data_IF_976702471411
#
_entry.id   IF_976702471411
#
_cell.length_a   1.000
_cell.length_b   1.000
_cell.length_c   1.000
_cell.angle_alpha   90.00
_cell.angle_beta   90.00
_cell.angle_gamma   90.00
#
_symmetry.space_group_name_H-M   'P 1'
#
loop_
_entity.id
_entity.type
_entity.pdbx_description
1 polymer ?
#
# COMPACT_ATOMS: atom_id res chain seq x y z
N UNK A 1 12.77 0.92 0.11
CA UNK A 1 11.04 1.78 -0.20
C UNK A 1 10.98 1.24 0.78
N UNK A 2 9.30 2.12 0.81
CA UNK A 2 8.40 1.94 2.16
C UNK A 2 7.14 1.37 1.12
N UNK A 3 6.90 -0.02 2.03
CA UNK A 3 6.34 -1.26 1.73
C UNK A 3 4.39 -0.75 1.86
N UNK A 4 4.05 -0.67 0.73
CA UNK A 4 2.33 -0.74 1.35
C UNK A 4 2.04 -1.91 1.68
N UNK A 5 1.41 -2.34 2.76
CA UNK A 5 0.26 -3.21 3.26
C UNK A 5 -1.42 -2.59 3.08
N UNK A 6 -1.65 -3.50 2.52
CA UNK A 6 -2.95 -3.06 1.69
C UNK A 6 -4.62 -3.47 2.41
N UNK A 7 -4.25 -2.64 3.71
CA UNK A 7 -4.80 -3.06 5.18
C UNK A 7 -6.33 -3.26 5.07
N UNK A 8 -6.65 -3.99 5.85
CA UNK A 8 -8.15 -3.95 6.72
C UNK A 8 -7.84 -2.46 7.93
N UNK A 9 -9.03 -2.04 8.23
CA UNK A 9 -8.96 -0.98 8.51
C UNK A 9 -8.54 -1.62 10.42
N UNK A 10 -9.01 -2.82 10.82
CA UNK A 10 -8.47 -3.55 11.96
C UNK A 10 -6.81 -3.43 10.79
N UNK A 11 -5.99 -3.75 11.84
CA UNK A 11 -4.63 -4.12 11.10
C UNK A 11 -4.60 -5.55 11.23
N UNK A 12 -3.78 -6.02 9.87
CA UNK A 12 -3.71 -7.85 10.21
C UNK A 12 -4.87 -8.50 9.67
N UNK A 13 -6.07 -8.18 9.45
CA UNK A 13 -7.16 -8.02 8.88
C UNK A 13 -7.65 -9.75 8.99
N UNK A 14 -7.94 -10.47 8.28
CA UNK A 14 -8.45 -11.77 8.67
C UNK A 14 -7.09 -12.87 9.03
N UNK A 15 -5.80 -12.68 9.39
CA UNK A 15 -4.80 -13.59 9.40
C UNK A 15 -4.74 -14.59 10.95
N UNK A 16 -5.84 -14.25 11.82
CA UNK A 16 -6.07 -15.22 12.67
C UNK A 16 -7.43 -16.20 12.61
N UNK A 17 -7.79 -15.79 11.42
CA UNK A 17 -8.65 -16.53 10.21
C UNK A 17 -8.55 -16.92 9.55
N UNK A 18 -9.72 -16.67 8.39
CA UNK A 18 -9.79 -17.13 6.93
C UNK A 18 -9.18 -16.30 6.28
N UNK A 19 -8.30 -15.30 6.54
CA UNK A 19 -7.98 -14.51 5.08
C UNK A 19 -6.42 -14.43 4.84
N UNK A 20 -6.43 -14.39 3.53
CA UNK A 20 -4.87 -15.35 2.72
C UNK A 20 -4.84 -14.47 1.50
N UNK A 21 -5.04 -13.28 1.95
CA UNK A 21 -4.34 -12.04 0.63
C UNK A 21 -3.10 -11.42 1.32
N UNK A 22 -2.62 -10.45 0.13
CA UNK A 22 -2.05 -9.29 0.58
C UNK A 22 -1.50 -9.11 2.19
N UNK A 23 -2.35 -8.84 2.74
CA UNK A 23 -2.16 -8.30 3.90
C UNK A 23 -1.86 -9.23 5.18
N UNK A 24 -2.38 -10.69 5.05
CA UNK A 24 -2.37 -11.74 5.80
C UNK A 24 -1.59 -12.29 5.42
N UNK A 25 -1.02 -12.79 4.71
CA UNK A 25 0.51 -13.26 3.39
C UNK A 25 1.82 -12.58 4.31
N UNK A 26 1.66 -11.28 4.25
CA UNK A 26 2.65 -10.09 4.62
C UNK A 26 2.81 -10.41 6.03
N UNK A 27 1.94 -10.55 6.49
CA UNK A 27 1.29 -10.90 8.27
C UNK A 27 2.08 -12.19 8.99
N UNK A 28 1.98 -13.25 7.71
CA UNK A 28 2.16 -14.52 7.89
C UNK A 28 3.68 -15.10 7.87
N UNK A 29 4.29 -14.39 6.87
CA UNK A 29 5.74 -14.54 6.21
C UNK A 29 6.46 -13.26 7.09
N UNK A 30 6.03 -12.48 7.53
CA UNK A 30 6.37 -11.35 8.94
C UNK A 30 5.85 -11.71 10.13
N UNK A 31 6.12 -12.81 11.29
CA UNK A 31 5.04 -12.69 11.89
C UNK A 31 5.05 -11.96 13.42
N UNK A 32 6.14 -10.87 13.31
CA UNK A 32 6.10 -9.53 13.77
C UNK A 32 5.25 -8.63 14.03
N UNK A 33 4.72 -8.35 12.82
CA UNK A 33 3.36 -7.67 12.70
C UNK A 33 2.13 -8.20 13.05
N UNK A 34 2.25 -9.22 13.33
CA UNK A 34 0.68 -9.64 14.60
C UNK A 34 0.68 -8.95 15.57
N UNK A 35 1.92 -8.68 16.43
CA UNK A 35 2.12 -7.54 17.41
C UNK A 35 0.75 -6.21 17.50
N UNK A 36 1.06 -5.48 16.07
CA UNK A 36 0.61 -4.69 16.27
C UNK A 36 -1.11 -4.65 16.26
N UNK A 37 -1.78 -5.88 16.33
CA UNK A 37 -3.22 -6.46 16.84
C UNK A 37 -3.37 -6.28 18.12
N UNK A 38 -2.41 -6.30 19.01
CA UNK A 38 -2.54 -6.08 20.41
C UNK A 38 -3.15 -4.95 20.85
N UNK A 39 -2.20 -3.77 20.19
CA UNK A 39 -2.15 -2.58 20.61
C UNK A 39 -2.69 -0.84 19.99
N UNK A 40 -3.22 -1.83 18.29
CA UNK A 40 -3.48 -1.04 17.55
C UNK A 40 -5.10 -0.89 17.53
N UNK A 41 -5.28 0.20 17.78
CA UNK A 41 -7.03 0.80 17.52
C UNK A 41 -7.42 0.59 16.17
N UNK A 42 -8.97 0.84 15.29
CA UNK A 42 -9.23 0.16 14.66
C UNK A 42 -8.79 1.94 14.14
N UNK A 43 -7.96 2.03 12.04
CA UNK A 43 -7.43 2.77 12.19
C UNK A 43 -9.03 4.04 11.61
N UNK A 44 -8.58 5.51 12.02
CA UNK A 44 -9.65 6.52 10.71
C UNK A 44 -9.05 6.32 10.24
N UNK A 45 -10.06 7.33 9.00
CA UNK A 45 -10.12 8.08 7.78
C UNK A 45 -8.65 8.74 7.36
N UNK A 46 -7.89 9.21 8.47
CA UNK A 46 -6.94 10.08 8.40
C UNK A 46 -5.40 9.47 9.52
N UNK A 47 -5.32 8.05 9.55
CA UNK A 47 -4.61 7.38 10.26
C UNK A 47 -3.97 6.48 9.08
N UNK A 48 -2.43 6.03 9.21
CA UNK A 48 -1.90 5.16 9.15
C UNK A 48 -0.93 4.40 10.50
N UNK A 49 -0.67 3.03 10.11
CA UNK A 49 0.37 2.43 10.99
C UNK A 49 1.75 2.45 10.24
N UNK A 50 2.38 2.43 11.14
CA UNK A 50 3.88 2.47 10.44
C UNK A 50 4.80 1.38 11.47
N UNK A 51 5.32 0.57 10.68
CA UNK A 51 5.84 -0.46 11.32
C UNK A 51 7.91 -0.50 10.58
N UNK A 52 8.74 -0.41 11.61
CA UNK A 52 10.00 -0.50 10.81
C UNK A 52 10.50 -1.58 11.46
N UNK A 53 11.53 -2.13 11.17
CA UNK A 53 12.43 -2.98 11.39
C UNK A 53 12.26 -4.67 11.19
N UNK A 54 11.05 -4.66 10.61
CA UNK A 54 10.32 -6.30 10.72
C UNK A 54 11.11 -7.24 9.78
N UNK A 55 11.50 -8.57 10.13
CA UNK A 55 12.41 -9.40 9.48
C UNK A 55 10.93 -10.26 8.98
N UNK A 56 11.78 -10.95 7.70
CA UNK A 56 10.84 -12.25 6.75
C UNK A 56 11.19 -13.06 7.61
N UNK A 57 10.66 -14.51 7.54
CA UNK A 57 11.00 -15.74 8.43
C UNK A 57 10.57 -16.62 7.15
N UNK A 58 9.79 -16.54 6.27
CA UNK A 58 9.03 -17.60 5.06
C UNK A 58 8.94 -17.26 3.82
N UNK A 59 9.51 -18.46 3.10
CA UNK A 59 9.47 -18.38 1.79
C UNK A 59 7.82 -18.79 1.44
N UNK A 60 7.14 -18.29 0.24
CA UNK A 60 5.84 -18.65 0.40
C UNK A 60 5.84 -18.59 -1.76
N UNK A 61 4.65 -19.26 -1.75
CA UNK A 61 4.40 -19.28 -3.56
C UNK A 61 2.53 -18.66 -3.35
N UNK A 62 2.14 -18.91 -4.58
CA UNK A 62 0.74 -18.55 -4.54
C UNK A 62 -0.21 -17.71 -3.96
N UNK A 63 -1.37 -17.98 -4.06
CA UNK A 63 -2.34 -16.06 -3.31
C UNK A 63 -3.85 -16.89 -2.95
N UNK A 64 -4.25 -16.46 -1.72
CA UNK A 64 -5.76 -16.91 -1.65
C UNK A 64 -5.64 -18.11 -1.40
N UNK A 65 -6.36 -19.20 -2.28
CA UNK A 65 -6.67 -20.45 -2.06
C UNK A 65 -5.50 -21.26 -2.52
N UNK A 66 -4.48 -21.14 -3.51
CA UNK A 66 -3.31 -21.42 -3.64
C UNK A 66 -2.22 -20.93 -3.05
N UNK A 67 -2.21 -20.26 -1.83
CA UNK A 67 -1.07 -20.11 -0.91
C UNK A 67 -0.32 -21.26 -0.12
N UNK A 68 0.56 -21.24 -0.51
CA UNK A 68 2.11 -22.37 0.06
C UNK A 68 3.00 -22.12 0.67
N UNK A 69 3.30 -22.50 1.81
CA UNK A 69 4.97 -22.33 2.63
C UNK A 69 6.03 -23.04 1.64
N UNK A 70 6.89 -22.09 1.22
CA UNK A 70 7.74 -23.10 0.67
C UNK A 70 9.12 -22.91 1.24
N UNK A 71 9.47 -22.61 2.52
CA UNK A 71 10.69 -22.86 3.32
C UNK A 71 10.91 -21.72 4.08
N UNK A 72 11.92 -21.87 4.98
CA UNK A 72 12.71 -21.07 5.69
C UNK A 72 13.32 -19.59 4.66
N UNK A 73 13.10 -18.35 5.12
CA UNK A 73 13.93 -17.46 4.36
C UNK A 73 14.56 -17.31 5.41
N UNK A 74 15.65 -16.83 4.90
CA UNK A 74 17.33 -16.26 5.83
C UNK A 74 16.90 -14.94 4.99
N UNK A 75 16.53 -13.83 6.34
CA UNK A 75 16.46 -12.52 6.03
C UNK A 75 18.28 -11.89 6.09
N UNK A 76 18.43 -11.81 4.83
CA UNK A 76 20.08 -10.96 5.05
C UNK A 76 19.86 -9.45 4.70
N UNK A 77 18.59 -8.92 5.38
CA UNK A 77 18.16 -7.25 4.60
C UNK A 77 19.10 -6.48 5.99
N UNK A 78 20.03 -6.00 5.72
CA UNK A 78 21.07 -5.00 6.65
C UNK A 78 19.78 -4.32 7.83
N UNK A 79 20.64 -4.04 9.30
CA UNK A 79 19.84 -3.10 10.32
C UNK A 79 20.39 -2.34 10.52
N UNK A 80 19.74 -1.21 10.78
CA UNK A 80 20.17 0.43 11.48
C UNK A 80 20.78 0.11 12.98
N UNK A 81 21.05 1.37 13.10
CA UNK A 81 21.88 1.53 14.39
C UNK A 81 21.18 0.95 16.21
N UNK A 82 19.79 0.83 15.81
CA UNK A 82 18.84 0.36 16.58
C UNK A 82 19.04 -1.05 16.46
N UNK A 83 19.49 -1.72 15.64
CA UNK A 83 19.57 -2.94 15.04
C UNK A 83 18.26 -3.49 14.70
N UNK A 84 17.20 -2.87 14.07
CA UNK A 84 16.13 -2.90 13.40
C UNK A 84 16.57 -2.84 11.74
N UNK A 85 15.82 -3.66 10.63
CA UNK A 85 16.45 -4.05 9.32
C UNK A 85 15.28 -3.12 8.98
N UNK A 86 16.04 -2.82 8.04
CA UNK A 86 15.90 -1.92 6.53
C UNK A 86 14.39 -2.25 5.70
N UNK A 87 13.83 -2.07 6.75
CA UNK A 87 11.83 -2.89 5.86
C UNK A 87 10.90 -1.86 6.85
N UNK A 88 10.71 -1.25 6.11
CA UNK A 88 9.37 -0.60 6.73
C UNK A 88 7.90 -0.60 6.14
N UNK A 89 7.03 -1.29 6.73
CA UNK A 89 5.83 -1.74 6.29
C UNK A 89 4.79 -0.20 6.49
N UNK A 90 3.86 0.33 5.73
CA UNK A 90 2.72 0.86 6.17
C UNK A 90 1.72 0.31 5.55
N UNK A 91 0.99 0.49 7.20
CA UNK A 91 -0.50 0.11 6.37
C UNK A 91 -1.55 0.65 6.33
N UNK A 92 -2.11 1.09 5.34
CA UNK A 92 -3.53 1.95 4.99
C UNK A 92 -4.47 1.10 4.20
N UNK A 93 -6.14 1.23 5.04
CA UNK A 93 -6.99 0.49 4.39
C UNK A 93 -7.80 1.33 3.52
N UNK A 94 -7.86 0.71 2.13
CA UNK A 94 -9.00 1.32 1.73
C UNK A 94 -10.40 1.14 1.64
N UNK A 95 -11.31 1.79 1.18
CA UNK A 95 -12.74 2.30 0.74
C UNK A 95 -13.13 0.27 0.08
N UNK A 96 -14.19 -0.14 1.17
CA UNK A 96 -14.74 -1.09 0.31
C UNK A 96 -16.37 -0.53 -0.16
N UNK A 97 -16.10 -1.46 -1.78
CA UNK A 97 -17.86 -0.74 -2.61
C UNK A 97 -18.54 -2.12 -2.88
N UNK A 98 -19.38 -1.38 -2.03
CA UNK A 98 -20.46 -2.33 -3.19
C UNK A 98 -21.34 -2.02 -4.18
N UNK A 99 -21.40 -0.79 -4.04
CA UNK A 99 -21.68 -0.49 -5.91
C UNK A 99 -20.43 0.24 -6.40
N UNK A 100 -19.27 -0.52 -7.38
CA UNK A 100 -18.49 0.32 -7.99
C UNK A 100 -18.82 1.87 -8.00
N UNK A 101 -19.67 1.99 -8.49
CA UNK A 101 -20.23 3.47 -8.74
C UNK A 101 -19.84 4.08 -7.92
N UNK A 102 -19.76 4.19 -6.59
CA UNK A 102 -19.54 5.14 -5.23
C UNK A 102 -17.94 5.55 -5.37
N UNK A 103 -17.16 4.67 -6.05
CA UNK A 103 -15.76 4.94 -5.98
C UNK A 103 -15.40 6.62 -6.48
N UNK A 104 -16.44 6.99 -7.33
CA UNK A 104 -16.38 8.49 -8.21
C UNK A 104 -16.71 9.26 -7.46
N UNK A 105 -17.43 9.18 -6.47
CA UNK A 105 -18.05 10.14 -5.82
C UNK A 105 -16.87 11.11 -4.90
N UNK A 106 -16.84 11.89 -5.15
CA UNK A 106 -15.76 13.14 -4.50
C UNK A 106 -15.42 12.96 -2.79
N UNK A 107 -16.35 12.75 -2.22
CA UNK A 107 -16.02 12.34 -0.70
C UNK A 107 -15.23 11.04 -0.86
N UNK A 108 -15.49 9.64 -1.36
CA UNK A 108 -15.24 8.82 -1.24
C UNK A 108 -13.21 9.01 -2.02
N UNK A 109 -13.43 9.81 -2.90
CA UNK A 109 -12.00 9.97 -3.79
C UNK A 109 -11.16 11.02 -2.73
N UNK A 110 -11.35 11.90 -2.31
CA UNK A 110 -11.03 12.68 -0.93
C UNK A 110 -10.76 11.36 -0.07
N UNK A 111 -11.41 10.86 0.88
CA UNK A 111 -10.74 9.83 1.72
C UNK A 111 -10.14 8.96 1.35
N UNK A 112 -9.93 7.99 -0.05
CA UNK A 112 -9.11 7.65 -0.48
C UNK A 112 -7.36 8.77 -0.36
N UNK A 113 -7.69 9.75 -1.03
CA UNK A 113 -6.44 10.55 -0.95
C UNK A 113 -5.88 10.93 0.27
N UNK A 114 -6.70 11.36 1.12
CA UNK A 114 -6.18 11.32 2.72
C UNK A 114 -5.09 10.26 3.44
N UNK A 115 -6.22 9.22 3.09
CA UNK A 115 -5.28 8.09 3.51
C UNK A 115 -4.13 7.49 2.80
N UNK A 116 -3.89 7.79 1.59
CA UNK A 116 -2.52 7.30 0.85
C UNK A 116 -1.85 8.51 1.46
N UNK A 117 -2.60 9.63 1.84
CA UNK A 117 -1.29 10.59 1.90
C UNK A 117 -0.97 10.51 3.29
N UNK A 118 -1.45 9.77 4.40
CA UNK A 118 -1.12 9.88 5.68
C UNK A 118 0.07 8.92 5.61
N UNK A 119 -0.38 8.08 5.05
CA UNK A 119 0.58 6.90 5.00
C UNK A 119 2.06 7.04 4.53
N UNK A 120 2.18 7.83 3.11
CA UNK A 120 2.68 7.99 2.17
C UNK A 120 3.81 9.40 2.61
N UNK A 121 3.02 10.58 3.18
CA UNK A 121 3.92 11.64 4.12
C UNK A 121 4.70 10.81 5.58
N UNK A 122 4.71 9.60 5.82
CA UNK A 122 5.57 9.34 7.06
C UNK A 122 6.95 9.84 6.43
N UNK A 123 7.81 10.20 7.09
CA UNK A 123 9.25 10.40 7.38
C UNK A 123 9.68 11.71 6.04
N UNK A 124 8.26 12.66 6.56
CA UNK A 124 8.96 13.64 6.00
C UNK A 124 9.79 14.67 6.56
N UNK A 125 10.53 15.48 5.82
CA UNK A 125 12.08 15.66 6.69
C UNK A 125 12.53 15.29 7.93
N UNK A 126 12.86 13.77 7.60
CA UNK A 126 13.80 13.40 7.45
C UNK A 126 14.49 12.58 6.81
N UNK A 127 16.04 11.88 6.87
CA UNK A 127 16.74 10.71 5.96
C UNK A 127 15.64 9.87 5.31
N UNK A 128 14.54 9.68 5.79
CA UNK A 128 13.51 8.91 4.94
C UNK A 128 12.71 9.62 3.76
N UNK A 129 13.01 11.01 3.45
CA UNK A 129 11.84 11.60 3.22
C UNK A 129 11.76 11.16 1.43
N UNK A 130 13.61 10.73 1.19
CA UNK A 130 13.80 10.24 -0.61
C UNK A 130 13.39 9.11 -0.59
N UNK A 131 12.68 8.16 0.13
CA UNK A 131 13.02 6.94 -0.01
C UNK A 131 11.49 6.23 -1.06
N UNK A 132 11.40 5.54 -1.89
CA UNK A 132 10.69 5.43 -2.84
C UNK A 132 9.30 4.72 -2.15
N UNK A 133 8.16 4.45 -2.76
CA UNK A 133 6.76 3.97 -2.01
C UNK A 133 6.98 2.60 -3.12
N UNK A 134 6.61 1.57 -2.50
CA UNK A 134 6.34 0.13 -3.02
C UNK A 134 5.16 -0.17 -2.62
N UNK A 135 4.58 0.05 -4.29
CA UNK A 135 2.58 -0.14 -3.80
C UNK A 135 2.11 -0.51 -4.69
N UNK A 136 0.98 -1.19 -5.56
CA UNK A 136 0.59 -1.87 -6.04
C UNK A 136 -1.22 -1.42 -6.48
N UNK A 137 -2.25 -2.19 -6.64
CA UNK A 137 -3.40 -2.55 -6.69
C UNK A 137 -4.10 -2.46 -5.15
N UNK A 138 -3.76 -1.25 -4.64
CA UNK A 138 -4.54 -1.09 -3.17
C UNK A 138 -5.86 -1.22 -3.62
N UNK A 139 -6.55 -1.93 -2.77
CA UNK A 139 -8.31 -2.12 -2.25
C UNK A 139 -8.69 -2.23 -3.77
N UNK A 140 -8.07 -3.22 -4.98
CA UNK A 140 -8.69 -3.16 -6.16
C UNK A 140 -9.18 -4.78 -5.96
N UNK A 141 -9.17 -5.38 -5.15
CA UNK A 141 -9.25 -6.84 -5.34
C UNK A 141 -10.92 -7.40 -4.41
N UNK A 142 -10.30 -7.96 -2.91
CA UNK A 142 -12.02 -8.23 -2.20
C UNK A 142 -11.69 -6.70 -2.24
N UNK A 143 -12.04 -5.36 -1.98
CA UNK A 143 -12.52 -4.24 -1.34
C UNK A 143 -13.09 -3.40 -2.84
N UNK A 144 -12.63 -4.29 -4.32
CA UNK A 144 -13.70 -3.81 -5.50
C UNK A 144 -13.58 -1.96 -6.00
N UNK A 145 -12.00 -1.88 -6.05
CA UNK A 145 -11.91 -0.66 -5.93
C UNK A 145 -11.44 -0.69 -7.78
N UNK A 146 -11.19 0.22 -8.48
CA UNK A 146 -10.67 0.40 -9.38
C UNK A 146 -9.68 0.79 -10.09
N UNK A 147 -8.25 -0.20 -10.48
CA UNK A 147 -6.92 -0.38 -10.46
C UNK A 147 -6.48 1.48 -11.44
N UNK A 148 -7.14 1.33 -12.14
CA UNK A 148 -6.77 2.86 -12.91
C UNK A 148 -7.24 4.34 -11.81
N UNK A 149 -8.06 4.15 -11.68
CA UNK A 149 -8.63 5.09 -10.41
C UNK A 149 -7.66 5.36 -9.04
N UNK A 150 -7.30 3.75 -8.44
CA UNK A 150 -6.37 3.59 -7.53
C UNK A 150 -5.22 4.14 -7.96
N UNK A 151 -4.96 3.68 -9.08
CA UNK A 151 -3.00 4.20 -9.07
C UNK A 151 -3.46 5.56 -9.87
N UNK A 152 -3.89 6.23 -10.02
CA UNK A 152 -3.54 7.60 -9.85
C UNK A 152 -3.92 8.52 -8.85
N UNK A 153 -4.79 8.09 -7.90
CA UNK A 153 -4.79 8.50 -6.54
C UNK A 153 -3.70 8.24 -5.31
N UNK A 154 -3.39 6.86 -5.73
CA UNK A 154 -1.39 6.67 -5.40
C UNK A 154 -0.67 7.63 -5.83
N UNK A 155 -0.72 7.78 -6.98
CA UNK A 155 0.57 9.09 -7.67
C UNK A 155 0.04 10.54 -7.40
N UNK A 156 -0.85 10.87 -7.14
CA UNK A 156 -1.22 12.23 -6.53
C UNK A 156 -0.53 12.61 -5.44
N UNK A 157 -1.10 11.66 -4.43
CA UNK A 157 -0.64 11.45 -3.19
C UNK A 157 1.02 11.17 -2.85
N UNK A 158 1.62 10.46 -3.66
CA UNK A 158 2.79 10.13 -3.49
C UNK A 158 4.05 11.50 -4.05
N UNK A 159 3.08 12.05 -4.75
CA UNK A 159 3.67 13.89 -5.67
C UNK A 159 3.33 15.00 -5.12
N UNK A 160 2.25 14.54 -3.88
CA UNK A 160 1.89 15.70 -3.06
C UNK A 160 2.98 15.31 -1.51
N UNK A 161 3.50 14.18 -1.38
CA UNK A 161 4.11 13.55 -0.26
C UNK A 161 5.87 13.97 -0.46
N UNK A 162 5.86 14.60 -2.24
CA UNK A 162 7.40 14.65 -2.76
C UNK A 162 8.24 13.10 -2.40
N UNK A 163 7.27 12.03 -3.16
CA UNK A 163 8.16 10.60 -3.49
C UNK A 163 7.75 10.00 -4.39
N UNK A 164 8.72 9.20 -5.17
CA UNK A 164 8.62 8.43 -6.25
C UNK A 164 7.84 6.86 -5.88
N UNK A 165 7.34 6.57 -6.94
CA UNK A 165 6.56 5.45 -6.69
C UNK A 165 7.24 3.89 -7.47
N UNK A 166 7.79 3.00 -6.86
CA UNK A 166 7.56 1.60 -7.79
C UNK A 166 6.00 1.19 -7.46
N UNK A 167 5.46 0.77 -8.72
CA UNK A 167 3.92 0.29 -8.54
C UNK A 167 4.15 -0.61 -9.32
N UNK A 168 3.51 -1.88 -8.50
CA UNK A 168 3.48 -3.80 -9.05
C UNK A 168 2.01 -3.78 -9.22
N UNK A 169 1.77 -3.88 -10.53
CA UNK A 169 0.53 -4.17 -11.14
C UNK A 169 0.49 -6.25 -11.06
N UNK A 170 1.44 -7.20 -10.41
CA UNK A 170 1.21 -8.29 -9.94
C UNK A 170 1.05 -9.32 -11.59
N UNK A 171 1.84 -9.11 -12.52
CA UNK A 171 1.42 -9.21 -13.74
C UNK A 171 0.11 -9.07 -15.09
N UNK A 172 -0.55 -7.94 -14.23
CA UNK A 172 -1.02 -7.40 -15.59
C UNK A 172 -0.26 -6.29 -16.30
N UNK A 173 0.04 -6.95 -17.22
CA UNK A 173 0.39 -6.05 -18.44
C UNK A 173 0.25 -4.98 -19.02
N UNK A 174 -1.14 -5.10 -19.25
CA UNK A 174 -2.14 -4.43 -19.93
C UNK A 174 -2.40 -3.11 -19.03
N UNK A 175 -2.79 -3.26 -17.38
CA UNK A 175 -2.33 -2.15 -16.31
C UNK A 175 -1.56 -1.48 -16.29
N UNK A 176 -0.35 -2.22 -16.61
CA UNK A 176 0.94 -1.37 -16.66
C UNK A 176 1.04 -0.34 -17.69
N UNK A 177 1.15 -0.87 -19.03
CA UNK A 177 0.64 -0.02 -20.07
C UNK A 177 -0.05 1.14 -19.82
N UNK A 178 -0.96 0.43 -19.52
CA UNK A 178 -1.65 2.43 -19.35
C UNK A 178 -1.99 3.02 -18.16
N UNK A 179 -1.14 2.71 -16.61
CA UNK A 179 -0.55 3.24 -15.98
C UNK A 179 0.42 4.59 -16.28
N UNK A 180 1.24 3.60 -17.13
CA UNK A 180 2.60 3.78 -17.50
C UNK A 180 2.26 5.61 -18.63
N UNK A 181 1.30 5.34 -19.61
CA UNK A 181 0.88 5.85 -20.32
C UNK A 181 0.33 6.95 -20.02
N UNK A 182 -0.79 6.94 -18.86
CA UNK A 182 -1.57 7.93 -18.47
C UNK A 182 0.14 8.91 -17.55
N UNK A 183 0.50 8.63 -16.52
CA UNK A 183 1.57 9.66 -15.87
C UNK A 183 2.74 9.95 -16.67
N UNK A 184 2.87 9.19 -18.19
CA UNK A 184 3.44 9.86 -18.91
C UNK A 184 3.19 11.39 -19.60
N UNK A 185 1.63 10.79 -20.23
CA UNK A 185 0.93 12.23 -20.52
C UNK A 185 0.57 13.02 -19.71
N UNK A 186 0.55 12.85 -18.16
CA UNK A 186 0.16 13.45 -17.22
C UNK A 186 1.70 14.84 -17.40
N UNK A 187 3.11 14.02 -16.82
CA UNK A 187 4.27 14.75 -17.06
C UNK A 187 4.91 15.49 -18.11
N UNK A 188 4.02 14.72 -19.67
CA UNK A 188 4.48 15.41 -20.60
C UNK A 188 3.56 17.27 -21.05
N UNK A 189 2.76 17.11 -19.84
CA UNK A 189 1.68 18.11 -20.04
C UNK A 189 1.73 19.28 -18.42
N UNK A 190 2.43 18.63 -17.94
CA UNK A 190 3.23 19.50 -16.65
C UNK A 190 1.77 19.72 -16.09
N UNK A 191 1.33 18.48 -15.66
CA UNK A 191 -0.26 19.03 -15.04
C UNK A 191 0.19 18.35 -13.76
N UNK A 192 -0.38 19.59 -12.50
CA UNK A 192 -0.29 19.34 -11.44
C UNK A 192 -1.07 18.57 -10.62
N UNK A 193 -0.94 18.09 -9.20
CA UNK A 193 -2.25 17.07 -8.26
C UNK A 193 -3.34 17.82 -8.75
N UNK A 194 -3.31 19.39 -8.34
CA UNK A 194 -4.59 20.06 -7.92
C UNK A 194 -5.22 19.81 -9.32
N UNK A 195 -4.19 20.28 -10.59
CA UNK A 195 -5.15 20.19 -11.91
C UNK A 195 -6.16 18.34 -12.36
N UNK A 196 -5.56 17.46 -12.05
CA UNK A 196 -5.75 16.11 -11.98
C UNK A 196 -7.20 15.89 -10.81
N UNK A 197 -7.05 16.69 -9.89
CA UNK A 197 -8.16 16.50 -8.62
C UNK A 197 -9.05 17.77 -9.31
N UNK A 198 -9.14 18.32 -9.90
CA UNK A 198 -10.42 18.73 -10.81
C UNK A 198 -10.92 18.22 -11.92
N UNK A 199 -10.60 17.45 -12.40
CA UNK A 199 -10.95 16.76 -13.56
C UNK A 199 -11.36 15.44 -12.69
N UNK A 200 -11.29 15.02 -11.96
CA UNK A 200 -11.79 13.59 -10.69
C UNK A 200 -13.00 13.95 -10.26
#
# INVERSE_FOLDING_TARGET
MLQVDFANKFIGGGVLGHGSVQEEIRFLICPELLLSQLFSEKMLHTEAIIITGVERFSDYSGYANSFEWKGVHLDVTPVDENNRRYTTVVAIDALYYSDPKNQFKTKNLRRELHKSFAGFSWGQDSECSNVAIATGNWGCGAFRGDCHLKSLLQLMSAAQANRDVAYFTFGDSKLLDSIYSMHTFLKSQNVTVGEVSRIL
#
